data_IF_189334597592
#
_entry.id   IF_189334597592
#
_cell.length_a   1.000
_cell.length_b   1.000
_cell.length_c   1.000
_cell.angle_alpha   90.00
_cell.angle_beta   90.00
_cell.angle_gamma   90.00
#
_symmetry.space_group_name_H-M   'P 1'
#
loop_
_entity.id
_entity.type
_entity.pdbx_description
1 polymer ?
#
# COMPACT_ATOMS: atom_id res chain seq x y z
N UNK A 1 -5.86 0.26 -5.98
CA UNK A 1 -4.95 -0.34 -7.04
C UNK A 1 -4.04 1.21 -6.92
N UNK A 2 -2.75 0.38 -7.64
CA UNK A 2 -2.00 1.19 -8.04
C UNK A 2 -0.86 1.13 -8.84
N UNK A 3 -0.64 2.24 -9.48
CA UNK A 3 0.19 2.49 -10.96
C UNK A 3 1.01 3.59 -10.81
N UNK A 4 2.19 3.20 -11.62
CA UNK A 4 2.77 4.27 -11.78
C UNK A 4 3.77 3.75 -13.20
N UNK A 5 4.01 4.90 -14.22
CA UNK A 5 4.85 5.44 -15.18
C UNK A 5 5.83 6.41 -15.14
N UNK A 6 6.86 6.09 -15.85
CA UNK A 6 8.37 7.05 -16.16
C UNK A 6 8.48 7.08 -17.59
N UNK A 7 8.86 8.65 -17.90
CA UNK A 7 9.24 8.14 -19.38
C UNK A 7 11.22 8.45 -19.29
N UNK A 8 11.04 7.34 -20.31
CA UNK A 8 12.91 7.29 -19.92
C UNK A 8 14.20 8.50 -19.92
N UNK A 9 12.85 9.09 -21.11
CA UNK A 9 14.21 10.05 -22.06
C UNK A 9 13.98 11.62 -21.44
N UNK A 10 12.96 11.89 -20.64
CA UNK A 10 13.04 13.54 -19.30
C UNK A 10 12.17 12.97 -18.39
N UNK A 11 12.34 13.90 -17.29
CA UNK A 11 12.33 13.67 -16.18
C UNK A 11 10.68 14.13 -15.81
N UNK A 12 9.87 13.38 -16.85
CA UNK A 12 8.69 13.18 -16.60
C UNK A 12 8.03 11.51 -15.83
N UNK A 13 7.59 11.84 -15.00
CA UNK A 13 6.44 10.53 -14.23
C UNK A 13 5.38 10.87 -13.76
N UNK A 14 4.83 10.21 -13.52
CA UNK A 14 3.31 9.97 -13.15
C UNK A 14 2.44 8.69 -12.63
N UNK A 15 1.89 8.53 -11.10
CA UNK A 15 1.53 7.60 -10.40
C UNK A 15 0.43 8.02 -9.74
N UNK A 16 -0.62 6.95 -9.63
CA UNK A 16 -1.84 7.01 -8.89
C UNK A 16 -1.59 5.30 -7.65
N UNK A 17 -2.39 6.05 -6.50
CA UNK A 17 -1.85 5.20 -5.48
C UNK A 17 -3.55 5.19 -4.44
N UNK A 18 -3.99 4.08 -3.92
CA UNK A 18 -5.51 3.86 -3.34
C UNK A 18 -6.50 3.96 -4.23
N UNK A 19 -6.30 3.92 -5.40
CA UNK A 19 -7.84 3.54 -6.54
C UNK A 19 -8.68 2.70 -6.34
N UNK A 20 -9.86 3.10 -6.25
CA UNK A 20 -10.96 1.96 -6.04
C UNK A 20 -11.53 1.51 -7.12
N UNK A 21 -11.82 2.86 -8.06
CA UNK A 21 -12.49 2.66 -9.01
C UNK A 21 -12.23 2.65 -10.49
N UNK A 22 -11.08 3.04 -10.49
CA UNK A 22 -10.65 3.02 -12.09
C UNK A 22 -10.42 1.36 -12.89
N UNK A 23 -11.07 1.54 -13.35
CA UNK A 23 -11.03 0.20 -14.64
C UNK A 23 -9.14 -0.16 -14.75
N UNK A 24 -8.38 1.07 -15.17
CA UNK A 24 -7.35 1.05 -15.99
C UNK A 24 -6.57 2.07 -15.00
N UNK A 25 -5.93 1.92 -14.14
CA UNK A 25 -5.01 2.52 -13.15
C UNK A 25 -3.72 3.01 -13.72
N UNK A 26 -2.99 2.07 -14.73
CA UNK A 26 -1.80 2.69 -15.49
C UNK A 26 -2.39 3.83 -16.39
N UNK A 27 -3.38 4.05 -17.54
CA UNK A 27 -4.15 4.89 -18.22
C UNK A 27 -4.33 6.15 -17.26
N UNK A 28 -4.58 5.91 -16.36
CA UNK A 28 -4.76 7.43 -15.36
C UNK A 28 -3.36 7.93 -14.76
N UNK A 29 -2.45 6.63 -14.69
CA UNK A 29 -1.29 7.16 -13.60
C UNK A 29 0.24 8.18 -15.60
N UNK A 30 -0.74 7.91 -16.45
CA UNK A 30 -0.31 8.24 -17.73
C UNK A 30 -0.63 9.81 -17.93
N UNK A 31 -2.58 9.75 -17.42
CA UNK A 31 -2.94 11.68 -18.01
C UNK A 31 -2.41 12.12 -16.35
N UNK A 32 -2.08 11.77 -15.45
CA UNK A 32 -1.30 12.72 -14.29
C UNK A 32 -0.10 13.08 -14.48
N UNK A 33 0.67 12.51 -15.35
CA UNK A 33 1.83 12.84 -16.09
C UNK A 33 1.69 13.36 -17.01
N UNK A 34 0.97 13.49 -17.98
CA UNK A 34 0.62 14.23 -18.89
C UNK A 34 -0.30 15.77 -19.02
N UNK A 35 -1.16 15.76 -17.92
CA UNK A 35 -2.24 16.32 -17.47
C UNK A 35 -2.07 17.17 -16.42
N UNK A 36 -1.47 16.84 -15.31
CA UNK A 36 -1.36 17.45 -13.46
C UNK A 36 0.39 17.54 -13.65
N UNK A 37 0.53 18.98 -12.90
CA UNK A 37 1.97 19.55 -12.02
C UNK A 37 2.43 18.17 -11.21
N UNK A 38 1.73 17.08 -11.06
CA UNK A 38 1.84 16.30 -10.00
C UNK A 38 2.34 14.83 -10.05
N UNK A 39 2.97 14.87 -9.51
CA UNK A 39 3.71 13.32 -9.71
C UNK A 39 3.16 12.04 -9.01
N UNK A 40 2.44 11.89 -7.82
CA UNK A 40 1.57 11.23 -7.57
C UNK A 40 0.28 11.72 -7.02
N UNK A 41 -0.89 10.80 -6.99
CA UNK A 41 -2.08 11.10 -6.84
C UNK A 41 -2.46 10.14 -5.68
N UNK A 42 -3.19 9.99 -4.86
CA UNK A 42 -3.57 9.29 -3.90
C UNK A 42 -5.00 9.34 -3.34
N UNK A 43 -5.88 8.04 -3.43
CA UNK A 43 -6.93 7.37 -2.92
C UNK A 43 -8.12 8.73 -3.62
N UNK A 44 -8.98 9.41 -2.61
CA UNK A 44 -10.22 10.52 -3.59
C UNK A 44 -9.84 11.10 -4.38
N UNK A 45 -8.04 12.24 -3.90
CA UNK A 45 -7.75 13.07 -4.79
C UNK A 45 -7.53 12.40 -6.51
N UNK A 46 -6.95 10.96 -6.65
CA UNK A 46 -6.60 10.51 -7.56
C UNK A 46 -8.27 10.12 -8.48
N UNK A 47 -9.46 9.86 -7.35
CA UNK A 47 -10.03 9.45 -7.88
C UNK A 47 -11.38 10.55 -8.40
N UNK A 48 -11.01 11.96 -7.71
CA UNK A 48 -11.66 13.32 -8.33
C UNK A 48 -10.84 13.24 -9.54
N UNK A 49 -9.51 13.13 -9.65
CA UNK A 49 -8.86 13.69 -11.24
C UNK A 49 -9.42 12.72 -12.14
N UNK A 50 -9.59 11.26 -11.65
CA UNK A 50 -9.72 10.46 -12.59
C UNK A 50 -11.28 10.71 -13.59
N UNK A 51 -12.34 11.51 -12.72
CA UNK A 51 -13.79 11.63 -13.02
C UNK A 51 -13.52 12.95 -13.64
N UNK A 52 -12.27 14.22 -13.52
CA UNK A 52 -12.17 15.13 -14.70
C UNK A 52 -11.70 14.61 -15.99
N UNK A 53 -10.67 13.91 -15.82
CA UNK A 53 -10.26 13.48 -16.93
C UNK A 53 -11.22 12.09 -17.89
N UNK A 54 -12.35 12.32 -17.34
CA UNK A 54 -12.95 11.28 -18.24
C UNK A 54 -12.99 9.52 -18.00
N UNK A 55 -12.26 9.34 -17.13
CA UNK A 55 -11.31 7.66 -17.24
C UNK A 55 -13.21 6.90 -16.84
N UNK A 56 -12.63 5.60 -17.55
CA UNK A 56 -14.15 4.54 -17.26
C UNK A 56 -13.65 4.41 -15.92
N UNK A 57 -14.64 4.21 -14.78
CA UNK A 57 -14.83 3.80 -13.40
C UNK A 57 -15.44 2.65 -13.87
N UNK A 58 -14.99 1.59 -12.92
CA UNK A 58 -15.75 0.36 -12.64
C UNK A 58 -16.46 0.25 -11.57
N UNK A 59 -17.52 -0.44 -10.68
CA UNK A 59 -17.49 -0.97 -9.17
C UNK A 59 -16.68 -1.65 -8.64
N UNK A 60 -16.30 -1.68 -7.79
CA UNK A 60 -15.07 -2.10 -7.35
C UNK A 60 -15.63 -3.59 -7.09
N UNK A 61 -16.55 -4.41 -7.31
CA UNK A 61 -16.41 -5.42 -7.16
C UNK A 61 -16.10 -6.21 -8.40
N UNK A 62 -15.80 -5.12 -9.62
CA UNK A 62 -15.22 -6.27 -11.17
C UNK A 62 -14.37 -6.39 -11.08
N UNK A 63 -13.28 -5.82 -9.85
CA UNK A 63 -12.25 -6.74 -9.35
C UNK A 63 -11.94 -7.86 -8.56
N UNK A 64 -13.19 -8.14 -8.09
CA UNK A 64 -12.88 -9.28 -7.21
C UNK A 64 -13.72 -10.67 -8.01
N UNK A 65 -12.39 -11.65 -8.20
CA UNK A 65 -12.52 -12.69 -8.97
C UNK A 65 -12.63 -13.98 -8.12
N UNK A 66 -13.44 -14.87 -7.69
CA UNK A 66 -13.91 -16.42 -7.09
C UNK A 66 -12.81 -16.50 -6.77
N UNK A 67 -11.47 -16.61 -7.65
CA UNK A 67 -10.32 -17.46 -7.44
C UNK A 67 -9.66 -16.56 -6.17
N UNK A 68 -9.45 -15.24 -6.66
CA UNK A 68 -8.64 -14.74 -5.53
C UNK A 68 -9.86 -14.34 -4.30
N UNK A 69 -10.77 -14.83 -4.27
CA UNK A 69 -11.59 -15.01 -2.78
C UNK A 69 -11.38 -15.56 -2.24
N UNK A 70 -11.69 -17.07 -2.77
CA UNK A 70 -10.88 -18.55 -2.23
C UNK A 70 -9.63 -18.55 -1.79
N UNK A 71 -8.60 -17.71 -2.50
CA UNK A 71 -7.15 -17.37 -1.80
C UNK A 71 -7.32 -16.95 -1.13
N UNK A 72 -7.97 -15.63 -0.82
CA UNK A 72 -7.93 -14.41 0.02
C UNK A 72 -7.98 -15.35 1.76
N UNK A 73 -9.44 -16.11 1.84
CA UNK A 73 -10.10 -16.78 2.44
C UNK A 73 -9.07 -17.82 2.70
N UNK A 74 -8.00 -18.90 2.25
CA UNK A 74 -6.96 -19.40 2.87
C UNK A 74 -6.32 -19.11 3.55
N UNK A 75 -5.94 -17.66 2.51
CA UNK A 75 -4.51 -16.98 3.45
C UNK A 75 -4.65 -16.77 4.56
N UNK A 76 -6.24 -16.18 5.11
CA UNK A 76 -6.96 -15.78 6.42
C UNK A 76 -6.97 -16.94 7.37
N UNK A 77 -7.38 -18.14 6.78
CA UNK A 77 -7.47 -19.23 8.07
C UNK A 77 -6.16 -19.47 8.24
N UNK A 78 -5.17 -19.52 7.34
CA UNK A 78 -3.39 -20.14 7.61
C UNK A 78 -3.12 -18.70 8.97
N UNK A 79 -3.62 -17.99 8.42
CA UNK A 79 -2.81 -16.39 9.05
C UNK A 79 -3.03 -16.62 10.74
N UNK A 80 -4.98 -17.24 10.42
CA UNK A 80 -5.38 -17.40 11.81
C UNK A 80 -5.07 -18.35 12.65
N UNK A 81 -4.73 -19.57 12.43
CA UNK A 81 -3.43 -20.48 12.40
C UNK A 81 -2.21 -20.06 12.90
N UNK A 82 -1.76 -19.63 12.22
CA UNK A 82 -0.52 -19.33 12.74
C UNK A 82 -0.25 -18.33 13.81
N UNK A 83 -1.20 -17.38 13.92
CA UNK A 83 -1.49 -16.63 15.05
C UNK A 83 -1.81 -17.39 16.42
N UNK A 84 -2.82 -18.69 16.20
CA UNK A 84 -3.26 -18.92 17.33
C UNK A 84 -2.14 -19.75 17.69
N UNK A 85 -0.86 -20.70 16.92
CA UNK A 85 0.32 -21.30 16.73
C UNK A 85 1.69 -20.30 17.50
N UNK A 86 1.69 -19.09 17.20
CA UNK A 86 2.32 -18.30 17.92
C UNK A 86 2.56 -18.39 19.34
N UNK A 87 3.65 -19.05 19.76
CA UNK A 87 3.98 -18.85 21.37
C UNK A 87 4.20 -17.52 21.80
N UNK A 88 3.45 -17.12 22.85
CA UNK A 88 3.01 -16.04 23.80
C UNK A 88 4.17 -15.18 24.32
N UNK A 89 3.80 -13.71 23.82
CA UNK A 89 5.69 -13.10 23.78
C UNK A 89 6.41 -13.47 24.50
N UNK A 90 7.48 -14.53 23.86
CA UNK A 90 8.67 -14.87 24.88
C UNK A 90 9.70 -13.47 25.02
N UNK A 91 9.47 -12.88 26.32
CA UNK A 91 10.13 -12.52 27.22
C UNK A 91 11.35 -13.28 27.23
N UNK A 92 12.44 -12.71 26.52
CA UNK A 92 13.36 -12.99 26.70
C UNK A 92 14.64 -12.10 26.55
N UNK A 93 14.63 -11.80 27.92
CA UNK A 93 15.64 -10.75 28.48
C UNK A 93 16.62 -12.13 28.74
N UNK A 94 17.82 -11.96 27.82
CA UNK A 94 18.66 -12.94 27.75
C UNK A 94 19.99 -12.31 28.83
N UNK A 95 19.58 -12.38 30.55
CA UNK A 95 20.68 -11.91 30.97
C UNK A 95 21.70 -13.21 31.01
N UNK A 96 23.18 -12.89 30.83
CA UNK A 96 23.95 -12.94 31.57
C UNK A 96 25.51 -12.76 30.80
N UNK A 97 26.43 -11.83 31.61
CA UNK A 97 27.38 -11.64 31.02
C UNK A 97 28.36 -11.42 29.71
N UNK A 98 28.31 -10.40 29.24
CA UNK A 98 29.46 -9.22 29.90
C UNK A 98 28.75 -7.76 29.33
N UNK A 99 29.30 -6.96 30.59
CA UNK A 99 29.26 -5.46 30.77
C UNK A 99 29.17 -4.48 29.43
N UNK A 100 27.92 -4.29 29.38
CA UNK A 100 28.01 -2.37 29.40
C UNK A 100 26.55 -2.18 29.03
N UNK A 101 25.79 -2.36 30.22
CA UNK A 101 24.33 -1.58 30.27
C UNK A 101 24.99 -0.21 30.58
N UNK A 102 24.63 0.74 28.95
CA UNK A 102 24.50 2.17 29.45
C UNK A 102 23.03 2.43 29.00
N UNK A 103 22.49 2.62 30.20
CA UNK A 103 21.11 3.58 30.09
C UNK A 103 21.19 4.59 29.78
N UNK A 104 20.79 5.71 29.49
CA UNK A 104 20.67 7.28 29.61
C UNK A 104 19.19 7.48 30.32
N UNK A 105 18.75 7.27 32.15
CA UNK A 105 18.10 7.78 32.48
C UNK A 105 17.80 9.41 32.68
N UNK A 106 16.75 9.88 32.11
CA UNK A 106 16.41 11.18 32.99
C UNK A 106 17.01 12.42 33.09
N UNK A 107 16.21 13.39 32.40
CA UNK A 107 16.26 14.73 32.85
C UNK A 107 15.49 15.60 32.33
N UNK A 108 14.22 16.13 32.84
CA UNK A 108 13.20 16.58 32.64
C UNK A 108 13.61 17.82 32.53
N UNK A 109 12.65 19.47 31.75
CA UNK A 109 13.15 20.52 31.97
C UNK A 109 11.66 21.50 31.96
#
# INVERSE_FOLDING_TARGET
>A
LDAAIMDGHGPRAGAVAGVRHVKNPIELARLVMEKSPHVLLVAEGAEEFALEQGAVLVPREYFRTAARIRELEEARRRAGELKAAAPGPRRRCASSSTRSCAAPAARGA
#
